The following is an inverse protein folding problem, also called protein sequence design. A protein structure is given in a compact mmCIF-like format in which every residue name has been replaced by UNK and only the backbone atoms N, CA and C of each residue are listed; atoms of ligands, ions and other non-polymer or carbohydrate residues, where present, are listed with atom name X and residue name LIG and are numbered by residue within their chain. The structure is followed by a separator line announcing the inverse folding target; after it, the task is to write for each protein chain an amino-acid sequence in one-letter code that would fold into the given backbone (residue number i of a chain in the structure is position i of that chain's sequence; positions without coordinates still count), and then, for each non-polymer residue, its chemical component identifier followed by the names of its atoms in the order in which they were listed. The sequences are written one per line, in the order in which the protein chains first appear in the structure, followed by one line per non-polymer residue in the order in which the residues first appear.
data_IF_558362573113
#
_entry.id   IF_558362573113
#
_cell.length_a   1.000
_cell.length_b   1.000
_cell.length_c   1.000
_cell.angle_alpha   90.00
_cell.angle_beta   90.00
_cell.angle_gamma   90.00
#
_symmetry.space_group_name_H-M   'P 1'
#
loop_
_entity.id
_entity.type
_entity.pdbx_description
1 polymer ?
#
# COMPACT_ATOMS: atom_id res chain seq x y z
N UNK A 1 -3.24 -1.84 43.99
CA UNK A 1 -3.69 -1.17 43.42
C UNK A 1 -3.23 -1.45 41.66
N UNK A 2 -3.53 -0.95 40.79
CA UNK A 2 -4.12 -1.82 39.63
C UNK A 2 -3.23 -1.74 38.56
N UNK A 3 -1.93 -2.48 38.41
CA UNK A 3 -0.77 -1.81 37.42
C UNK A 3 -1.80 -1.10 36.38
N UNK A 4 -1.15 -0.30 35.92
CA UNK A 4 -2.35 0.53 34.93
C UNK A 4 -1.43 -0.84 33.40
N UNK A 5 -2.83 -0.40 32.74
CA UNK A 5 -2.59 -1.05 31.77
C UNK A 5 -1.95 -0.77 30.54
N UNK A 6 -0.67 -0.12 31.33
CA UNK A 6 0.30 0.54 30.35
C UNK A 6 0.57 -0.71 29.15
N UNK A 7 1.16 -1.75 29.20
CA UNK A 7 1.09 -2.70 28.25
C UNK A 7 0.14 -3.26 28.11
N UNK A 8 -0.61 -3.51 27.85
CA UNK A 8 -2.18 -3.88 27.34
C UNK A 8 -2.51 -2.59 26.12
N UNK A 9 -2.43 -0.95 26.36
CA UNK A 9 -2.13 0.16 25.75
C UNK A 9 -1.53 0.23 24.70
N UNK A 10 0.02 -0.59 24.92
CA UNK A 10 1.03 -0.11 23.89
C UNK A 10 0.84 -1.13 22.85
N UNK A 11 0.46 -2.86 23.48
CA UNK A 11 -0.02 -4.08 22.90
C UNK A 11 -1.14 -3.38 21.85
N UNK A 12 -2.45 -2.76 21.92
CA UNK A 12 -3.27 -2.24 21.26
C UNK A 12 -3.09 -1.34 20.26
N UNK A 13 -2.17 -0.54 20.69
CA UNK A 13 -1.04 0.37 19.19
C UNK A 13 -0.52 0.11 18.56
N UNK A 14 0.12 -0.85 19.30
CA UNK A 14 1.02 -1.98 18.12
C UNK A 14 0.45 -2.76 17.02
N UNK A 15 -1.09 -2.89 17.98
CA UNK A 15 -1.32 -4.13 16.93
C UNK A 15 -2.25 -3.27 16.34
N UNK A 16 -2.55 -1.97 16.12
CA UNK A 16 -3.23 -0.93 15.45
C UNK A 16 -2.28 -0.65 14.31
N UNK A 17 -0.84 -0.54 14.81
CA UNK A 17 0.22 -0.44 13.71
C UNK A 17 0.09 -1.28 12.61
N UNK A 18 0.55 -2.48 13.14
CA UNK A 18 0.75 -3.74 12.10
C UNK A 18 -0.45 -4.08 11.29
N UNK A 19 -1.64 -3.71 11.80
CA UNK A 19 -2.68 -3.52 11.15
C UNK A 19 -3.08 -2.99 9.95
N UNK A 20 -2.42 -1.83 10.11
CA UNK A 20 -2.52 -0.61 9.02
C UNK A 20 -1.02 -0.78 8.03
N UNK A 21 0.21 -1.24 8.72
CA UNK A 21 1.17 -1.71 7.82
C UNK A 21 0.44 -2.79 6.86
N UNK A 22 -0.06 -3.82 7.62
CA UNK A 22 -1.02 -4.98 6.92
C UNK A 22 -1.28 -4.76 5.63
N UNK A 23 -2.56 -4.01 6.09
CA UNK A 23 -3.49 -2.86 4.99
C UNK A 23 -2.76 -1.96 3.72
N UNK A 24 -1.95 -1.20 3.88
CA UNK A 24 -0.87 -0.69 3.23
C UNK A 24 -0.31 -1.71 2.91
N UNK A 25 0.60 -2.55 2.86
CA UNK A 25 1.35 -3.76 1.84
C UNK A 25 0.59 -3.98 0.91
N UNK A 26 -1.20 -5.01 1.72
CA UNK A 26 -1.95 -5.79 1.10
C UNK A 26 -2.00 -4.60 -0.43
N UNK A 27 -2.53 -2.97 -0.39
CA UNK A 27 -3.34 -2.75 -1.69
C UNK A 27 -1.85 -2.23 -2.11
N UNK A 28 -0.64 -1.69 -1.83
CA UNK A 28 0.16 -1.73 -2.51
C UNK A 28 0.54 -3.00 -3.41
N UNK A 29 0.58 -4.28 -2.93
CA UNK A 29 1.23 -5.59 -3.54
C UNK A 29 -0.29 -5.50 -4.89
N UNK A 30 -1.78 -5.06 -4.61
CA UNK A 30 -2.65 -5.45 -5.40
C UNK A 30 -2.56 -4.80 -6.31
N UNK A 31 -2.33 -2.99 -5.99
CA UNK A 31 -1.97 -1.78 -7.17
C UNK A 31 -1.08 -2.71 -8.08
N UNK A 32 0.62 -2.93 -7.30
CA UNK A 32 1.63 -3.76 -8.07
C UNK A 32 1.25 -4.26 -9.40
N UNK A 33 0.60 -5.56 -8.93
CA UNK A 33 0.02 -6.71 -9.14
C UNK A 33 -0.52 -6.21 -10.54
N UNK A 34 -1.99 -5.42 -10.10
CA UNK A 34 -2.96 -5.09 -11.76
C UNK A 34 -1.88 -3.73 -12.74
N UNK A 35 -0.95 -3.24 -12.28
CA UNK A 35 -0.03 -2.46 -12.95
C UNK A 35 0.80 -3.35 -13.79
N UNK A 36 1.29 -4.36 -13.04
CA UNK A 36 2.19 -5.35 -14.13
C UNK A 36 1.59 -6.37 -14.89
N UNK A 37 0.00 -6.91 -14.61
CA UNK A 37 -0.86 -7.41 -15.35
C UNK A 37 -1.29 -6.36 -16.45
N UNK A 38 -1.83 -5.10 -16.30
CA UNK A 38 -2.17 -4.43 -17.07
C UNK A 38 -0.70 -3.97 -18.77
N UNK A 39 0.42 -3.64 -17.75
CA UNK A 39 1.39 -3.88 -18.91
C UNK A 39 1.95 -4.45 -20.10
N UNK A 40 1.78 -6.35 -19.25
CA UNK A 40 1.80 -6.99 -20.12
C UNK A 40 0.59 -7.77 -21.35
N UNK A 41 -0.32 -6.97 -20.98
CA UNK A 41 -1.44 -7.10 -21.66
C UNK A 41 -2.18 -5.93 -22.60
N UNK A 42 -1.07 -4.52 -22.04
CA UNK A 42 -1.65 -3.43 -22.98
C UNK A 42 -1.04 -3.23 -24.26
N UNK A 43 -1.63 -3.46 -25.11
CA UNK A 43 -1.59 -3.57 -26.50
C UNK A 43 -0.11 -2.08 -27.05
N UNK A 44 -1.51 -0.67 -25.85
CA UNK A 44 -0.95 0.15 -26.40
C UNK A 44 0.60 0.66 -26.25
N UNK A 45 0.48 -0.04 -24.31
CA UNK A 45 2.11 0.56 -23.77
C UNK A 45 2.83 -0.60 -24.53
N UNK A 46 2.67 -1.50 -25.45
CA UNK A 46 3.57 -2.46 -25.70
C UNK A 46 4.59 -2.02 -27.33
N UNK A 47 3.19 -0.69 -27.66
CA UNK A 47 3.63 -0.02 -28.87
C UNK A 47 4.40 0.84 -28.33
N UNK A 48 4.50 1.25 -27.25
CA UNK A 48 5.28 2.47 -26.76
C UNK A 48 4.80 4.02 -26.79
N UNK A 49 3.39 3.35 -26.76
CA UNK A 49 2.48 4.42 -26.89
C UNK A 49 1.68 4.98 -25.29
N UNK A 50 1.35 6.33 -25.04
CA UNK A 50 0.74 6.54 -23.54
C UNK A 50 -0.77 5.80 -23.71
N UNK A 51 -1.07 5.79 -22.56
CA UNK A 51 -2.00 4.68 -22.20
C UNK A 51 -2.73 5.89 -20.81
N UNK A 52 -3.78 6.17 -20.78
CA UNK A 52 -4.39 6.53 -20.06
C UNK A 52 -4.83 5.14 -18.59
N UNK A 53 -5.10 4.16 -18.94
CA UNK A 53 -4.76 2.96 -17.93
C UNK A 53 -3.70 2.84 -17.07
N UNK A 54 -2.55 2.66 -17.87
CA UNK A 54 -1.39 2.62 -17.56
C UNK A 54 -1.20 3.58 -16.48
N UNK A 55 -0.93 5.00 -17.27
CA UNK A 55 -0.88 5.91 -16.16
C UNK A 55 -2.23 6.03 -14.84
N UNK A 56 -3.29 5.73 -14.63
CA UNK A 56 -4.04 5.91 -13.74
C UNK A 56 -3.83 4.53 -12.80
N UNK A 57 -2.93 3.49 -13.27
CA UNK A 57 -2.37 2.41 -12.49
C UNK A 57 -0.78 2.64 -11.78
N UNK A 58 -0.11 3.02 -12.85
CA UNK A 58 0.79 3.96 -12.36
C UNK A 58 0.68 4.81 -11.06
N UNK A 59 0.08 5.24 -11.09
CA UNK A 59 -0.75 6.40 -10.02
C UNK A 59 -0.64 6.38 -8.62
N UNK A 60 -1.58 5.02 -9.36
CA UNK A 60 -2.19 4.31 -7.87
C UNK A 60 -1.17 3.06 -7.29
N UNK A 61 -0.35 3.17 -8.16
CA UNK A 61 0.97 2.16 -7.14
C UNK A 61 1.84 3.60 -6.69
N UNK A 62 1.80 4.48 -7.35
CA UNK A 62 2.85 5.29 -6.40
C UNK A 62 2.02 5.91 -4.89
N UNK A 63 0.61 6.37 -4.99
CA UNK A 63 -0.05 6.35 -3.68
C UNK A 63 0.00 5.32 -2.91
N UNK A 64 -0.13 4.09 -2.93
CA UNK A 64 0.06 3.30 -2.18
C UNK A 64 1.17 3.07 -1.54
N UNK A 65 2.26 3.10 -2.74
CA UNK A 65 3.57 3.10 -2.16
C UNK A 65 3.75 4.25 -1.03
N UNK A 66 3.67 5.24 -0.99
CA UNK A 66 3.57 6.29 -0.27
C UNK A 66 2.25 6.18 1.38
N UNK A 67 1.71 5.63 1.58
CA UNK A 67 0.89 4.89 2.43
C UNK A 67 1.83 3.58 2.89
N UNK A 68 2.43 2.96 2.21
CA UNK A 68 3.18 2.24 2.98
C UNK A 68 4.39 2.86 4.06
N UNK A 69 4.51 3.70 3.12
CA UNK A 69 5.86 5.04 4.11
C UNK A 69 5.55 5.51 5.17
N UNK A 70 4.21 6.03 5.06
CA UNK A 70 3.39 6.55 6.15
C UNK A 70 2.87 5.77 6.99
N UNK A 71 2.94 4.55 6.92
CA UNK A 71 2.28 3.51 8.04
C UNK A 71 3.87 2.76 8.80
N UNK A 72 4.71 2.50 7.76
CA UNK A 72 6.39 2.46 8.61
C UNK A 72 6.52 3.53 9.33
N UNK A 73 6.71 4.77 9.27
CA UNK A 73 6.92 5.88 9.80
C UNK A 73 6.08 6.13 11.47
N UNK A 74 4.64 5.18 11.39
CA UNK A 74 4.24 5.16 12.36
C UNK A 74 3.01 6.56 12.64
N UNK A 75 3.28 6.93 11.37
CA UNK A 75 1.88 8.54 11.00
C UNK A 75 1.12 8.12 10.55
#
# INVERSE_FOLDING_TARGET
MIPVNRTATFARLDAAREERQRKAAEAFDAADVAYETHLLTCATAIAGEWCGTCNRLSVAVNAARRACKDADAGR
#
